data_IF_840054629657
#
_entry.id   IF_840054629657
#
_cell.length_a   1.000
_cell.length_b   1.000
_cell.length_c   1.000
_cell.angle_alpha   90.00
_cell.angle_beta   90.00
_cell.angle_gamma   90.00
#
_symmetry.space_group_name_H-M   'P 1'
#
loop_
_entity.id
_entity.type
_entity.pdbx_description
1 polymer ?
#
# COMPACT_ATOMS: atom_id res chain seq x y z
N UNK A 1 -38.85 20.63 -13.12
CA UNK A 1 -37.99 19.78 -12.71
C UNK A 1 -36.75 19.29 -13.59
N UNK A 2 -35.58 19.70 -13.58
CA UNK A 2 -34.97 18.58 -14.36
C UNK A 2 -34.35 17.45 -14.09
N UNK A 3 -34.77 16.34 -14.27
CA UNK A 3 -34.25 15.36 -13.86
C UNK A 3 -32.47 15.15 -14.07
N UNK A 4 -31.66 15.00 -13.49
CA UNK A 4 -29.91 14.64 -13.87
C UNK A 4 -30.66 13.26 -13.68
N UNK A 5 -30.21 12.51 -15.28
CA UNK A 5 -29.68 11.51 -15.76
C UNK A 5 -28.72 11.13 -15.29
N UNK A 6 -28.75 9.90 -14.30
CA UNK A 6 -27.61 9.00 -13.67
C UNK A 6 -26.26 8.81 -14.85
N UNK A 7 -24.97 9.12 -14.74
CA UNK A 7 -23.89 9.03 -15.42
C UNK A 7 -23.96 7.80 -16.37
N UNK A 8 -24.56 7.49 -17.11
CA UNK A 8 -24.23 6.16 -18.17
C UNK A 8 -23.19 5.44 -18.24
N UNK A 9 -22.85 4.17 -17.64
CA UNK A 9 -21.45 3.69 -17.39
C UNK A 9 -20.79 3.49 -19.30
N UNK A 10 -19.23 3.19 -19.28
CA UNK A 10 -18.72 3.44 -19.95
C UNK A 10 -18.50 1.97 -20.40
N UNK A 11 -18.80 1.12 -21.51
CA UNK A 11 -18.79 -0.50 -21.92
C UNK A 11 -17.31 -0.26 -22.74
N UNK A 12 -17.09 -1.68 -23.21
CA UNK A 12 -15.81 -1.86 -23.96
C UNK A 12 -16.28 -1.28 -25.59
N UNK A 13 -17.53 -1.21 -25.18
CA UNK A 13 -17.87 -1.04 -27.20
C UNK A 13 -18.01 0.54 -26.74
N UNK A 14 -18.14 1.52 -26.39
CA UNK A 14 -18.33 2.52 -26.09
C UNK A 14 -17.01 3.46 -26.11
N UNK A 15 -15.76 2.48 -25.09
CA UNK A 15 -14.14 2.78 -25.22
C UNK A 15 -14.06 2.41 -26.67
N UNK A 16 -14.29 1.46 -27.82
CA UNK A 16 -13.13 0.97 -28.90
C UNK A 16 -14.10 2.15 -29.86
N UNK A 17 -15.41 2.56 -29.87
CA UNK A 17 -15.56 3.88 -30.43
C UNK A 17 -15.27 4.62 -30.56
N UNK A 18 -15.16 5.27 -29.10
CA UNK A 18 -14.20 6.63 -28.43
C UNK A 18 -12.67 6.83 -29.33
N UNK A 19 -11.94 5.88 -28.86
CA UNK A 19 -10.54 5.76 -29.73
C UNK A 19 -11.02 5.67 -30.96
N UNK A 20 -11.23 4.96 -32.26
CA UNK A 20 -11.38 5.13 -33.56
C UNK A 20 -12.06 6.88 -33.84
N UNK A 21 -12.99 7.09 -33.51
CA UNK A 21 -13.37 8.56 -33.13
C UNK A 21 -12.18 9.74 -33.36
N UNK A 22 -11.71 9.39 -32.11
CA UNK A 22 -10.67 10.14 -31.64
C UNK A 22 -9.35 9.97 -32.91
N UNK A 23 -9.07 8.75 -33.11
CA UNK A 23 -8.20 8.62 -34.28
C UNK A 23 -7.95 8.62 -35.97
N UNK A 24 -10.00 9.13 -35.81
CA UNK A 24 -10.27 9.79 -36.93
C UNK A 24 -10.21 11.51 -37.00
N UNK A 25 -9.44 11.70 -36.21
CA UNK A 25 -9.76 13.50 -35.83
C UNK A 25 -10.66 13.90 -35.63
N UNK A 26 -12.12 13.68 -35.15
CA UNK A 26 -13.04 13.91 -34.73
C UNK A 26 -12.88 14.92 -33.16
N UNK A 27 -13.23 16.47 -33.16
CA UNK A 27 -13.43 17.14 -32.09
C UNK A 27 -14.22 16.46 -30.70
N UNK A 28 -13.69 16.79 -29.56
CA UNK A 28 -14.68 16.24 -28.54
C UNK A 28 -16.02 16.29 -28.46
N UNK A 29 -16.22 17.16 -29.03
CA UNK A 29 -18.04 17.84 -29.51
C UNK A 29 -18.51 16.96 -30.26
N UNK A 30 -17.90 16.71 -31.63
CA UNK A 30 -18.76 15.65 -32.52
C UNK A 30 -18.46 14.41 -32.08
N UNK A 31 -17.47 13.94 -31.25
CA UNK A 31 -17.47 12.59 -30.65
C UNK A 31 -18.69 12.45 -29.73
N UNK A 32 -18.82 13.88 -28.81
CA UNK A 32 -20.21 13.44 -27.60
C UNK A 32 -21.73 13.67 -28.32
N UNK A 33 -21.71 14.11 -29.80
CA UNK A 33 -22.66 13.96 -30.32
C UNK A 33 -23.03 12.59 -31.00
N UNK A 34 -22.04 12.18 -31.48
CA UNK A 34 -22.19 10.25 -31.86
C UNK A 34 -21.87 9.40 -30.85
N UNK A 35 -21.71 9.61 -29.52
CA UNK A 35 -22.06 8.52 -28.20
C UNK A 35 -22.83 8.86 -27.38
N UNK A 36 -24.02 10.00 -28.21
CA UNK A 36 -24.98 10.44 -26.68
C UNK A 36 -24.38 10.55 -25.53
N UNK A 37 -23.38 11.22 -25.27
CA UNK A 37 -22.37 11.90 -24.11
C UNK A 37 -22.24 13.00 -24.36
N UNK A 38 -21.67 13.68 -23.22
CA UNK A 38 -21.39 15.01 -22.79
C UNK A 38 -20.14 15.29 -23.33
N UNK A 39 -19.74 16.27 -23.88
CA UNK A 39 -17.98 16.55 -24.32
C UNK A 39 -17.16 16.73 -23.25
N UNK A 40 -18.31 17.15 -21.68
CA UNK A 40 -16.86 16.75 -20.14
C UNK A 40 -17.02 15.18 -20.01
N UNK A 41 -18.00 14.50 -20.24
CA UNK A 41 -17.53 12.93 -20.55
C UNK A 41 -16.68 12.28 -21.31
N UNK A 42 -16.26 13.19 -22.35
CA UNK A 42 -15.53 12.00 -23.53
C UNK A 42 -13.94 12.99 -22.99
N UNK A 43 -13.48 14.66 -22.82
CA UNK A 43 -12.61 14.55 -22.53
C UNK A 43 -12.54 13.77 -21.16
N UNK A 44 -13.32 13.82 -19.94
CA UNK A 44 -12.59 12.94 -19.03
C UNK A 44 -12.22 11.16 -19.30
N UNK A 45 -12.62 10.77 -20.25
CA UNK A 45 -12.96 9.43 -20.56
C UNK A 45 -11.22 9.66 -21.30
N UNK A 46 -11.22 10.17 -22.72
CA UNK A 46 -9.73 10.74 -23.20
C UNK A 46 -8.56 10.61 -21.94
N UNK A 47 -9.03 11.75 -20.93
CA UNK A 47 -7.64 11.66 -20.23
C UNK A 47 -7.65 10.82 -19.44
N UNK A 48 -8.86 9.51 -19.36
CA UNK A 48 -8.37 8.71 -18.50
C UNK A 48 -7.38 7.41 -18.95
N UNK A 49 -7.72 7.32 -20.71
CA UNK A 49 -7.74 6.49 -21.65
C UNK A 49 -6.12 6.96 -22.01
N UNK A 50 -5.27 7.82 -22.18
CA UNK A 50 -4.44 8.85 -22.40
C UNK A 50 -3.54 8.87 -21.11
N UNK A 51 -4.10 8.80 -19.95
CA UNK A 51 -3.57 8.18 -18.81
C UNK A 51 -3.18 7.08 -18.75
N UNK A 52 -1.30 6.97 -19.22
CA UNK A 52 -0.54 5.60 -19.67
C UNK A 52 -0.64 5.11 -18.28
N UNK A 53 -0.82 3.69 -18.10
CA UNK A 53 -0.80 3.37 -16.23
C UNK A 53 0.70 3.67 -15.51
N UNK A 54 1.15 4.39 -16.09
CA UNK A 54 2.50 5.08 -15.42
C UNK A 54 1.99 6.83 -14.64
N UNK A 55 1.12 6.61 -13.97
CA UNK A 55 0.96 7.93 -13.33
C UNK A 55 1.39 7.07 -12.20
N UNK A 56 2.02 6.78 -11.79
CA UNK A 56 3.66 6.28 -10.87
C UNK A 56 3.65 7.86 -10.39
N UNK A 57 3.89 8.42 -8.85
CA UNK A 57 3.64 9.60 -9.03
C UNK A 57 6.01 9.74 -8.75
N UNK A 58 6.55 9.87 -10.39
CA UNK A 58 7.98 9.80 -10.61
C UNK A 58 8.09 10.51 -9.62
N UNK A 59 7.66 11.65 -8.93
CA UNK A 59 8.47 12.67 -8.32
C UNK A 59 8.78 11.64 -6.85
N UNK A 60 8.44 11.04 -6.09
CA UNK A 60 8.95 10.41 -4.81
C UNK A 60 9.75 9.00 -5.52
N UNK A 61 9.61 8.68 -6.46
CA UNK A 61 10.18 7.32 -6.78
C UNK A 61 11.71 7.24 -6.59
N UNK A 62 12.44 8.04 -6.96
CA UNK A 62 13.91 8.26 -7.26
C UNK A 62 14.60 8.51 -5.16
N UNK A 63 13.64 9.57 -4.73
CA UNK A 63 14.01 9.41 -2.94
C UNK A 63 13.49 7.70 -2.54
N UNK A 64 12.48 7.37 -2.51
CA UNK A 64 12.17 5.88 -2.64
C UNK A 64 12.89 4.86 -2.51
N UNK A 65 13.46 4.97 -4.04
CA UNK A 65 14.40 4.20 -4.08
C UNK A 65 15.75 4.06 -3.51
N UNK A 66 16.43 5.29 -3.66
CA UNK A 66 17.59 5.67 -2.72
C UNK A 66 17.75 5.21 -1.03
N UNK A 67 16.31 5.50 -0.45
CA UNK A 67 16.40 4.98 0.71
C UNK A 67 15.93 3.45 1.05
N UNK A 68 15.03 2.70 0.31
CA UNK A 68 15.10 1.22 0.14
C UNK A 68 16.49 0.38 -0.40
N UNK A 69 17.34 1.19 -0.89
CA UNK A 69 19.04 0.79 -1.06
C UNK A 69 19.71 1.37 -0.51
N UNK A 70 19.89 2.06 0.84
CA UNK A 70 20.08 1.98 2.18
C UNK A 70 19.36 1.67 3.27
N UNK A 71 18.46 1.17 3.43
CA UNK A 71 17.91 0.21 4.27
C UNK A 71 18.40 -1.10 3.66
N UNK A 72 18.40 -2.07 2.44
CA UNK A 72 18.63 -2.91 2.24
C UNK A 72 20.14 -2.95 2.38
N UNK A 73 20.54 -2.30 2.38
CA UNK A 73 22.15 -2.20 2.78
C UNK A 73 22.93 -2.23 4.58
N UNK A 74 21.80 -1.50 5.10
CA UNK A 74 21.49 -1.70 6.24
C UNK A 74 21.42 -2.99 7.10
N UNK A 75 19.88 -3.80 6.89
CA UNK A 75 19.74 -4.81 7.14
C UNK A 75 20.23 -6.26 6.16
N UNK A 76 20.49 -6.12 5.39
CA UNK A 76 21.60 -7.09 4.38
C UNK A 76 20.30 -8.22 4.57
N UNK A 77 19.12 -8.01 3.96
CA UNK A 77 18.21 -9.12 4.00
C UNK A 77 18.73 -10.26 3.30
N UNK A 78 18.32 -11.67 3.35
CA UNK A 78 18.82 -12.66 2.36
C UNK A 78 17.86 -13.07 1.76
N UNK A 79 16.37 -13.11 1.89
CA UNK A 79 15.07 -13.31 1.11
C UNK A 79 14.28 -11.71 1.78
N UNK A 80 13.59 -11.66 0.35
CA UNK A 80 12.66 -10.63 0.19
C UNK A 80 11.14 -11.03 -0.29
N UNK A 81 10.04 -10.66 0.26
CA UNK A 81 8.71 -10.50 -0.32
C UNK A 81 8.17 -9.08 -0.19
N UNK A 82 7.83 -8.93 -1.71
CA UNK A 82 7.90 -7.51 -2.21
C UNK A 82 5.97 -7.96 -2.56
N UNK A 83 5.33 -7.54 -2.03
CA UNK A 83 3.80 -7.89 -1.63
C UNK A 83 2.65 -7.09 -2.41
N UNK A 84 3.40 -5.99 -3.44
CA UNK A 84 2.81 -4.95 -4.29
C UNK A 84 4.22 -4.87 -5.10
N UNK A 85 4.35 -5.49 -5.88
CA UNK A 85 5.51 -5.52 -6.47
C UNK A 85 5.41 -4.38 -7.66
N UNK A 86 3.49 -4.65 -8.54
CA UNK A 86 3.18 -3.69 -9.35
C UNK A 86 4.00 -4.82 -11.10
N UNK A 87 4.05 -3.66 -11.72
CA UNK A 87 4.52 -3.96 -13.20
C UNK A 87 6.36 -4.34 -13.08
N UNK A 88 6.96 -3.37 -12.31
CA UNK A 88 8.27 -3.18 -12.29
C UNK A 88 8.64 -3.11 -10.76
N UNK A 89 8.70 -4.17 -9.76
CA UNK A 89 9.72 -4.51 -8.78
C UNK A 89 11.05 -3.40 -8.77
N UNK A 90 11.20 -3.20 -7.39
CA UNK A 90 12.34 -2.76 -7.18
C UNK A 90 13.05 -3.44 -7.17
N UNK A 91 13.04 -4.63 -6.67
CA UNK A 91 13.98 -5.85 -6.19
C UNK A 91 14.47 -6.65 -7.47
N UNK A 92 13.54 -6.00 -8.60
CA UNK A 92 13.88 -7.05 -9.51
C UNK A 92 15.20 -7.52 -9.96
N UNK A 93 16.23 -6.58 -9.33
CA UNK A 93 17.79 -6.87 -9.94
C UNK A 93 18.72 -7.34 -8.59
N UNK A 94 17.40 -7.48 -7.86
CA UNK A 94 18.27 -8.14 -6.25
C UNK A 94 18.70 -9.47 -6.46
N UNK A 95 19.79 -9.76 -6.20
CA UNK A 95 20.62 -10.99 -6.31
C UNK A 95 19.77 -12.29 -5.42
N UNK A 96 19.29 -12.12 -3.76
CA UNK A 96 18.83 -12.70 -3.17
C UNK A 96 17.75 -13.15 -3.15
N UNK A 97 16.75 -14.52 -3.04
CA UNK A 97 15.77 -15.01 -2.86
C UNK A 97 15.03 -13.73 -2.75
N UNK A 98 13.84 -13.49 -3.91
CA UNK A 98 12.87 -12.90 -3.69
C UNK A 98 11.61 -13.37 -3.87
N UNK A 99 10.47 -13.11 -3.67
CA UNK A 99 8.90 -13.18 -3.69
C UNK A 99 8.53 -12.25 -4.24
N UNK A 100 7.61 -11.85 -5.65
CA UNK A 100 7.01 -10.86 -6.14
C UNK A 100 5.59 -10.99 -6.00
N UNK A 101 4.63 -10.18 -5.67
CA UNK A 101 3.41 -10.62 -6.17
C UNK A 101 2.73 -9.22 -6.46
N UNK A 102 1.43 -9.00 -6.93
CA UNK A 102 0.22 -8.44 -7.42
C UNK A 102 -0.86 -8.72 -7.49
N UNK A 103 -1.99 -8.03 -7.03
CA UNK A 103 -3.37 -8.57 -7.23
C UNK A 103 -3.82 -8.13 -8.69
N UNK A 104 -2.79 -7.29 -9.66
CA UNK A 104 -3.18 -7.15 -11.05
C UNK A 104 -2.94 -8.61 -12.11
N UNK A 105 -3.55 -9.19 -12.37
CA UNK A 105 -3.07 -10.37 -13.21
C UNK A 105 -2.75 -9.56 -14.62
N UNK A 106 -2.83 -8.44 -14.93
CA UNK A 106 -1.42 -7.93 -16.51
C UNK A 106 0.28 -7.92 -15.97
N UNK A 107 0.17 -7.81 -14.73
CA UNK A 107 1.56 -7.80 -14.54
C UNK A 107 1.83 -9.78 -14.66
N UNK A 108 2.65 -9.61 -15.71
CA UNK A 108 3.01 -10.92 -15.60
C UNK A 108 4.54 -11.10 -15.32
N UNK A 109 5.00 -10.22 -14.57
CA UNK A 109 6.67 -10.52 -14.38
C UNK A 109 6.15 -10.52 -12.79
N UNK A 110 5.32 -10.79 -11.65
CA UNK A 110 5.09 -11.44 -10.76
C UNK A 110 5.17 -13.24 -10.63
N UNK A 111 5.60 -13.72 -9.11
CA UNK A 111 6.03 -14.91 -8.77
C UNK A 111 4.28 -15.18 -8.79
N UNK A 112 3.34 -14.43 -8.15
CA UNK A 112 2.26 -14.57 -8.04
C UNK A 112 1.36 -13.30 -8.52
N UNK A 113 0.04 -13.85 -8.51
CA UNK A 113 -1.34 -12.61 -9.12
C UNK A 113 -2.30 -12.58 -8.17
N UNK A 114 -2.17 -12.50 -6.89
CA UNK A 114 -3.28 -12.69 -5.70
C UNK A 114 -3.49 -11.63 -4.88
N UNK A 115 -4.51 -11.57 -4.08
CA UNK A 115 -5.02 -10.49 -3.07
C UNK A 115 -3.80 -10.75 -1.98
N UNK A 116 -3.14 -9.81 -1.84
CA UNK A 116 -2.00 -9.94 -0.76
C UNK A 116 -1.96 -10.44 0.32
N UNK A 117 -3.37 -10.54 1.07
CA UNK A 117 -3.70 -11.14 2.31
C UNK A 117 -3.63 -12.65 2.06
N UNK A 118 -4.41 -12.96 0.69
CA UNK A 118 -4.29 -14.84 0.04
C UNK A 118 -3.20 -15.20 0.50
N UNK A 119 -2.05 -14.61 -0.29
CA UNK A 119 -0.95 -14.59 -0.77
C UNK A 119 -0.37 -15.14 0.60
N UNK A 120 -0.20 -13.92 2.23
CA UNK A 120 0.23 -14.19 3.18
C UNK A 120 -0.21 -15.22 4.07
N UNK A 121 -1.52 -15.48 3.75
CA UNK A 121 -1.78 -16.61 4.14
C UNK A 121 -1.27 -18.15 3.78
N UNK A 122 -1.29 -18.43 2.53
CA UNK A 122 -0.40 -19.37 1.97
C UNK A 122 0.96 -19.73 2.31
N UNK A 123 2.07 -18.68 2.28
CA UNK A 123 3.21 -18.00 2.61
C UNK A 123 3.25 -18.38 4.59
N UNK A 124 2.35 -18.29 5.31
CA UNK A 124 2.38 -18.62 6.96
C UNK A 124 1.77 -20.59 6.61
N UNK A 125 0.66 -20.68 5.99
CA UNK A 125 0.76 -21.83 5.89
C UNK A 125 2.07 -23.09 5.35
N UNK A 126 2.62 -22.54 4.17
CA UNK A 126 3.78 -23.36 3.96
C UNK A 126 4.91 -22.73 4.43
N UNK A 127 4.54 -22.27 6.06
CA UNK A 127 6.32 -21.98 6.70
C UNK A 127 7.15 -21.03 6.08
N UNK A 128 6.69 -20.56 5.76
CA UNK A 128 7.89 -19.29 4.69
C UNK A 128 7.69 -18.61 5.65
N UNK A 129 9.17 -17.99 5.95
CA UNK A 129 9.72 -17.04 6.39
C UNK A 129 10.44 -15.84 5.18
N UNK A 130 10.44 -14.49 5.67
CA UNK A 130 11.28 -13.74 5.05
C UNK A 130 12.23 -12.50 6.06
N UNK A 131 13.29 -12.26 5.11
CA UNK A 131 14.03 -11.41 6.13
C UNK A 131 13.23 -9.92 6.21
N UNK A 132 13.14 -9.71 4.75
CA UNK A 132 12.64 -8.50 4.63
C UNK A 132 10.94 -8.77 3.71
N UNK A 133 9.96 -7.97 4.36
CA UNK A 133 8.82 -7.83 3.59
C UNK A 133 8.57 -6.50 3.44
N UNK A 134 8.04 -6.11 2.22
CA UNK A 134 7.58 -4.71 1.59
C UNK A 134 6.11 -4.57 1.31
N UNK A 135 5.44 -4.20 2.08
CA UNK A 135 4.00 -3.49 1.90
C UNK A 135 3.98 -1.74 1.30
N UNK A 136 3.40 -1.89 0.03
CA UNK A 136 3.14 -0.70 -0.80
C UNK A 136 2.31 -0.64 -1.68
N UNK A 137 1.17 -0.78 -0.70
CA UNK A 137 -0.25 -0.62 -1.72
C UNK A 137 -0.49 0.43 -2.17
N UNK A 138 -1.68 0.99 -3.28
CA UNK A 138 -2.21 2.11 -3.42
C UNK A 138 -2.98 2.58 -2.42
N UNK A 139 -3.15 2.13 -1.04
CA UNK A 139 -4.12 2.46 -0.05
C UNK A 139 -3.48 2.17 1.50
N UNK A 140 -4.54 1.71 1.90
CA UNK A 140 -4.10 0.59 2.78
C UNK A 140 -3.68 -0.73 2.61
N UNK A 141 -2.21 -1.40 3.52
CA UNK A 141 -1.84 -2.42 4.06
C UNK A 141 -2.06 -2.89 5.15
N UNK A 142 -3.24 -2.38 6.01
CA UNK A 142 -3.62 -2.83 7.55
C UNK A 142 -3.73 -4.66 7.52
N UNK A 143 -4.86 -4.21 6.59
CA UNK A 143 -5.31 -6.07 6.75
C UNK A 143 -3.87 -7.34 6.58
N UNK A 144 -2.85 -6.69 6.14
CA UNK A 144 -1.46 -7.54 5.95
C UNK A 144 -0.90 -7.60 7.28
N UNK A 145 -0.96 -6.29 7.91
CA UNK A 145 0.38 -6.21 9.22
C UNK A 145 0.59 -7.37 10.27
N UNK A 146 -0.68 -8.02 10.48
CA UNK A 146 -0.23 -8.99 11.26
C UNK A 146 0.28 -10.17 10.75
N UNK A 147 -0.33 -10.59 9.78
CA UNK A 147 0.78 -11.98 8.81
C UNK A 147 2.01 -11.55 8.57
N UNK A 148 2.20 -10.13 7.74
CA UNK A 148 3.47 -9.77 7.73
C UNK A 148 4.69 -10.08 9.06
N UNK A 149 3.88 -9.25 10.26
CA UNK A 149 4.91 -9.52 11.08
C UNK A 149 4.76 -10.65 11.52
N UNK A 150 3.91 -11.86 11.71
CA UNK A 150 4.55 -13.26 11.92
C UNK A 150 5.62 -13.80 10.84
N UNK A 151 5.75 -13.45 9.20
CA UNK A 151 6.07 -14.10 8.56
C UNK A 151 7.44 -13.26 8.78
N UNK A 152 7.72 -11.98 8.68
CA UNK A 152 9.02 -10.81 9.03
C UNK A 152 10.13 -11.55 10.17
N UNK A 153 11.35 -11.41 9.72
CA UNK A 153 12.56 -11.46 10.54
C UNK A 153 13.32 -10.55 10.98
N UNK A 154 13.68 -9.86 10.30
CA UNK A 154 14.92 -8.56 9.97
C UNK A 154 14.04 -6.97 9.97
N UNK A 155 13.30 -7.12 8.99
CA UNK A 155 12.55 -5.77 8.46
C UNK A 155 11.09 -5.74 8.02
N UNK A 156 10.65 -4.66 7.90
CA UNK A 156 9.12 -4.28 7.14
C UNK A 156 9.38 -2.81 6.77
N UNK A 157 8.86 -2.75 5.56
CA UNK A 157 8.78 -1.39 5.23
C UNK A 157 7.17 -1.45 5.01
N UNK A 158 6.71 -0.43 5.34
CA UNK A 158 5.00 0.21 5.07
C UNK A 158 5.33 1.72 4.51
N UNK A 159 4.44 1.22 3.33
CA UNK A 159 3.62 2.72 3.04
C UNK A 159 2.16 2.49 3.31
N UNK A 160 1.86 4.00 4.14
CA UNK A 160 0.68 4.45 4.55
C UNK A 160 0.35 5.47 3.59
N UNK A 161 -0.60 4.54 2.78
CA UNK A 161 -1.67 5.22 1.50
C UNK A 161 -2.58 5.88 2.67
N UNK A 162 -3.29 5.41 3.10
CA UNK A 162 -4.15 6.27 4.37
C UNK A 162 -4.08 7.38 4.74
N UNK A 163 -3.00 8.74 4.42
CA UNK A 163 -2.74 9.88 4.89
C UNK A 163 -3.22 10.92 3.25
N UNK A 164 -3.51 9.94 2.36
CA UNK A 164 -4.47 10.30 1.19
C UNK A 164 -5.82 10.27 1.85
N UNK A 165 -6.53 9.59 2.75
CA UNK A 165 -7.94 9.36 2.91
C UNK A 165 -8.03 10.72 3.86
N UNK A 166 -7.31 11.29 4.22
CA UNK A 166 -7.51 13.36 5.32
C UNK A 166 -7.99 14.11 4.54
N UNK A 167 -7.32 13.91 2.74
CA UNK A 167 -8.39 14.68 2.11
C UNK A 167 -9.36 14.37 1.43
N UNK A 168 -9.68 13.33 1.57
CA UNK A 168 -11.70 12.94 1.53
C UNK A 168 -12.71 12.68 2.52
N UNK A 169 -12.03 13.14 3.57
CA UNK A 169 -12.74 13.50 5.31
C UNK A 169 -13.09 11.82 5.44
N UNK A 170 -12.32 10.60 4.92
CA UNK A 170 -12.87 9.21 5.44
C UNK A 170 -12.26 8.63 6.28
N UNK A 171 -12.92 9.44 7.50
CA UNK A 171 -12.63 8.83 8.89
C UNK A 171 -13.38 7.55 9.63
N UNK A 172 -14.16 6.53 8.69
CA UNK A 172 -14.64 5.87 9.20
C UNK A 172 -13.95 4.68 8.83
N UNK A 173 -13.33 4.42 7.86
CA UNK A 173 -11.98 3.58 7.91
C UNK A 173 -10.64 3.71 8.90
N UNK A 174 -10.08 4.93 8.97
CA UNK A 174 -9.53 4.82 10.18
C UNK A 174 -10.05 4.96 11.36
N UNK A 175 -10.89 5.34 11.82
CA UNK A 175 -11.60 4.82 13.59
C UNK A 175 -11.34 3.47 13.28
N UNK A 176 -11.70 2.89 12.51
CA UNK A 176 -12.02 1.05 12.70
C UNK A 176 -10.92 0.43 13.02
N UNK A 177 -10.02 0.89 11.91
CA UNK A 177 -8.56 -0.08 11.95
C UNK A 177 -6.95 0.99 13.06
N UNK A 178 -7.13 2.12 13.28
CA UNK A 178 -6.15 2.59 13.48
C UNK A 178 -6.82 3.72 14.65
N UNK A 179 -8.16 3.22 15.59
CA UNK A 179 -8.56 3.77 16.50
C UNK A 179 -8.05 5.21 16.82
N UNK A 180 -8.89 6.19 15.70
CA UNK A 180 -8.44 7.63 15.05
C UNK A 180 -9.73 7.86 15.18
N UNK A 181 -10.19 9.01 16.51
CA UNK A 181 -11.69 9.48 16.06
C UNK A 181 -11.88 10.91 15.70
N UNK A 182 -10.43 11.60 15.38
CA UNK A 182 -10.53 13.11 15.24
C UNK A 182 -9.83 12.96 13.61
N UNK A 183 -10.22 14.16 13.09
CA UNK A 183 -9.10 14.66 11.72
C UNK A 183 -8.03 15.26 11.86
N UNK A 184 -7.24 15.74 13.30
CA UNK A 184 -6.35 16.09 14.00
C UNK A 184 -5.77 15.07 14.63
N UNK A 185 -6.19 14.15 15.11
CA UNK A 185 -5.55 12.69 15.42
C UNK A 185 -4.97 11.86 14.16
N UNK A 186 -5.68 12.31 13.35
CA UNK A 186 -5.40 11.39 11.82
C UNK A 186 -3.92 11.98 11.08
N UNK A 187 -2.81 11.66 12.11
CA UNK A 187 -1.33 11.49 11.14
C UNK A 187 -0.85 10.10 11.25
N UNK A 188 0.42 10.61 10.95
CA UNK A 188 1.40 9.04 10.51
C UNK A 188 2.08 8.41 12.16
N UNK A 189 2.43 9.47 12.98
CA UNK A 189 3.16 8.91 14.39
C UNK A 189 1.44 7.81 14.69
N UNK A 190 0.01 8.42 14.98
CA UNK A 190 -0.99 7.59 15.29
C UNK A 190 -1.07 6.29 14.84
N UNK A 191 -0.86 6.71 12.92
CA UNK A 191 -0.65 5.15 12.35
C UNK A 191 0.00 4.12 12.83
N UNK A 192 1.41 4.79 12.79
CA UNK A 192 2.59 3.70 13.42
C UNK A 192 2.29 3.55 14.46
N UNK A 193 1.94 3.71 15.90
CA UNK A 193 1.04 3.46 16.88
C UNK A 193 0.36 2.01 16.67
N UNK A 194 -0.52 2.21 15.95
CA UNK A 194 -1.44 0.75 15.72
C UNK A 194 -0.69 -0.05 15.10
N UNK A 195 0.73 -0.16 14.59
CA UNK A 195 1.50 -1.35 13.78
C UNK A 195 2.21 -1.77 14.93
N UNK A 196 2.77 -0.63 15.86
CA UNK A 196 3.76 -1.18 16.99
C UNK A 196 2.63 -2.28 18.27
N UNK A 197 1.35 -1.43 18.47
CA UNK A 197 0.37 -2.86 19.14
C UNK A 197 0.09 -3.92 18.20
N UNK A 198 -0.02 -4.36 17.22
CA UNK A 198 0.54 -5.22 16.49
C UNK A 198 1.74 -5.98 16.50
N UNK A 199 2.80 -5.23 16.52
CA UNK A 199 3.90 -6.13 16.33
C UNK A 199 3.77 -6.80 17.92
N UNK A 200 3.86 -5.59 18.92
CA UNK A 200 3.62 -6.02 20.44
C UNK A 200 2.71 -7.35 20.38
N UNK A 201 1.15 -7.34 19.91
CA UNK A 201 1.09 -8.67 19.74
C UNK A 201 1.74 -9.83 19.14
N UNK A 202 2.80 -9.77 18.54
CA UNK A 202 3.64 -10.78 18.05
C UNK A 202 4.64 -10.97 18.58
N UNK A 203 5.11 -10.53 19.35
CA UNK A 203 6.44 -10.63 20.55
C UNK A 203 7.36 -9.70 19.79
N UNK A 204 7.24 -8.63 19.16
CA UNK A 204 7.95 -7.81 18.56
C UNK A 204 8.26 -6.25 18.54
N UNK A 205 9.30 -5.60 18.63
CA UNK A 205 9.38 -4.08 18.54
C UNK A 205 9.66 -3.91 17.51
N UNK A 206 9.03 -2.90 17.04
CA UNK A 206 9.47 -2.04 15.28
C UNK A 206 10.16 -0.95 15.69
N UNK A 207 11.69 -0.97 15.09
CA UNK A 207 12.30 0.74 15.49
C UNK A 207 12.45 1.18 13.87
N UNK A 208 12.07 2.24 14.11
CA UNK A 208 11.94 2.91 12.24
C UNK A 208 13.22 3.47 12.18
N UNK A 209 13.68 3.15 11.43
CA UNK A 209 15.06 3.55 10.83
C UNK A 209 15.18 4.88 9.75
N UNK A 210 14.08 4.84 9.00
CA UNK A 210 13.68 5.71 8.08
C UNK A 210 12.21 5.92 8.07
N UNK A 211 11.79 7.45 7.90
CA UNK A 211 10.92 7.79 7.87
C UNK A 211 10.63 8.74 6.33
N UNK A 212 9.77 8.68 5.73
CA UNK A 212 9.53 9.52 4.40
C UNK A 212 8.17 9.93 4.22
N UNK A 213 7.53 11.28 4.23
CA UNK A 213 6.28 11.78 4.06
C UNK A 213 6.16 12.69 3.69
N UNK A 214 5.49 12.28 2.53
CA UNK A 214 4.90 13.22 1.32
C UNK A 214 3.67 13.59 1.49
N UNK A 215 3.26 14.63 0.64
CA UNK A 215 1.70 15.03 0.98
C UNK A 215 0.19 14.27 1.63
N UNK A 216 0.28 12.83 0.77
CA UNK A 216 -0.46 11.96 0.92
C UNK A 216 -0.41 10.68 1.13
N UNK A 217 0.76 10.36 1.01
CA UNK A 217 1.51 8.67 1.69
C UNK A 217 3.19 9.22 2.62
N UNK A 218 3.08 8.25 3.73
CA UNK A 218 4.60 8.01 4.04
C UNK A 218 5.00 6.36 4.20
N UNK A 219 5.63 6.37 4.01
CA UNK A 219 7.01 5.77 3.86
C UNK A 219 7.91 5.46 5.30
N UNK A 220 7.15 4.41 6.12
CA UNK A 220 8.29 3.52 7.27
C UNK A 220 8.60 2.65 6.46
N UNK A 221 10.37 2.56 7.28
CA UNK A 221 11.00 1.54 7.41
C UNK A 221 11.66 1.21 8.55
N UNK A 222 11.08 -0.39 9.31
CA UNK A 222 11.18 -0.46 10.17
C UNK A 222 12.29 -1.92 10.14
N UNK A 223 13.46 -1.78 10.98
CA UNK A 223 13.76 -3.16 11.88
C UNK A 223 13.19 -3.98 12.69
N UNK A 224 12.89 -4.95 12.88
CA UNK A 224 12.55 -5.78 13.74
C UNK A 224 13.18 -6.20 14.70
N UNK A 225 12.90 -6.44 15.99
CA UNK A 225 13.57 -6.84 16.88
C UNK A 225 12.71 -7.40 17.84
N UNK A 226 13.30 -8.76 18.67
CA UNK A 226 12.67 -9.45 19.32
C UNK A 226 12.02 -8.47 20.40
N UNK A 227 10.91 -9.00 20.73
CA UNK A 227 10.53 -8.01 22.38
C UNK A 227 10.81 -8.94 23.70
N UNK A 228 11.84 -8.64 23.83
CA UNK A 228 12.38 -8.63 25.23
C UNK A 228 11.68 -8.29 26.36
N UNK A 229 10.81 -9.67 26.90
CA UNK A 229 9.89 -9.21 28.07
C UNK A 229 10.66 -9.27 28.97
N UNK A 230 10.86 -8.67 29.88
CA UNK A 230 11.42 -8.82 30.79
C UNK A 230 10.44 -9.59 31.83
N UNK A 231 10.82 -10.44 32.45
CA UNK A 231 10.00 -11.68 33.65
C UNK A 231 10.42 -10.55 34.37
N UNK A 232 8.71 -10.35 34.32
CA UNK A 232 8.20 -9.48 36.08
C UNK A 232 9.37 -9.71 37.17
N UNK A 233 10.35 -9.23 37.16
CA UNK A 233 10.88 -8.72 38.93
C UNK A 233 10.33 -8.16 39.57
N UNK A 234 8.74 -7.79 38.89
CA UNK A 234 8.46 -6.85 40.38
C UNK A 234 7.04 -7.41 40.73
N UNK A 235 6.90 -8.52 40.92
CA UNK A 235 6.19 -9.76 41.68
C UNK A 235 6.32 -9.44 43.04
N UNK A 236 7.52 -9.49 43.22
CA UNK A 236 8.09 -9.86 44.42
C UNK A 236 8.04 -8.57 45.04
N UNK A 237 7.99 -7.28 44.67
CA UNK A 237 7.82 -5.86 45.06
C UNK A 237 6.47 -5.47 45.33
N UNK A 238 5.61 -5.99 44.54
CA UNK A 238 4.40 -5.94 44.97
C UNK A 238 3.43 -6.52 46.09
N UNK A 239 4.23 -7.54 46.17
CA UNK A 239 3.52 -8.60 47.62
C UNK A 239 4.16 -8.10 48.91
N UNK A 240 5.11 -7.41 48.57
CA UNK A 240 5.90 -6.79 49.89
C UNK A 240 4.56 -5.37 49.87
N UNK A 241 4.01 -4.64 49.26
CA UNK A 241 3.21 -3.33 49.96
C UNK A 241 1.58 -3.94 50.37
N UNK A 242 1.27 -5.06 50.24
CA UNK A 242 -0.30 -5.11 50.34
C UNK A 242 0.17 -6.11 51.84
N UNK A 243 1.11 -5.99 52.75
CA UNK A 243 0.89 -6.54 53.99
C UNK A 243 1.52 -5.31 55.08
#
# INVERSE_FOLDING_TARGET
>A
MITKSKPRKWDDDNIKALKELKAKGLSNKQIAKELDRTEVSIQIKLKRLNKSNTTYNDKHRKDKYRTNSEFLRDLQPTNVLDLYAGENSFYKDYRNPLITNDKNKEFTNCDFNLPALKLLCKMYYDGKKFDLIDLDPFGSAYECFDLSLKLAKKGLIITFGELGHKRWKRLDYVKRYYNINTLDEFNLRNLMKQVDIIAAQNKKTLRPMFVKEWRNIARVYYKIEELKLDPWNDSDKLQTKLF
#
